data_IF_071977641996
#
_entry.id   IF_071977641996
#
_cell.length_a   1.000
_cell.length_b   1.000
_cell.length_c   1.000
_cell.angle_alpha   90.00
_cell.angle_beta   90.00
_cell.angle_gamma   90.00
#
_symmetry.space_group_name_H-M   'P 1'
#
loop_
_entity.id
_entity.type
_entity.pdbx_description
1 polymer ?
#
# COMPACT_ATOMS: atom_id res chain seq x y z
N UNK A 1 6.33 9.83 1.07
CA UNK A 1 7.46 9.28 1.52
C UNK A 1 8.59 8.50 0.37
N UNK A 2 9.31 8.72 0.82
CA UNK A 2 10.18 7.97 -0.04
C UNK A 2 11.42 6.87 0.67
N UNK A 3 11.85 6.28 -0.05
CA UNK A 3 12.97 5.44 0.82
C UNK A 3 14.13 4.78 -0.67
N UNK A 4 14.41 6.16 -1.53
CA UNK A 4 15.19 6.28 -2.35
C UNK A 4 16.55 5.76 -1.46
N UNK A 5 17.49 4.66 -2.30
CA UNK A 5 18.36 4.48 -1.88
C UNK A 5 19.29 5.40 -1.79
N UNK A 6 19.13 6.29 -3.19
CA UNK A 6 20.59 7.26 -3.13
C UNK A 6 20.69 8.56 -2.06
N UNK A 7 19.17 8.74 -1.87
CA UNK A 7 19.21 9.92 -0.86
C UNK A 7 19.20 9.64 0.64
N UNK A 8 18.79 8.21 0.90
CA UNK A 8 18.66 7.81 2.08
C UNK A 8 20.19 7.89 2.58
N UNK A 9 21.09 7.34 1.26
CA UNK A 9 22.25 7.27 1.73
C UNK A 9 23.32 8.32 2.11
N UNK A 10 22.88 9.79 1.34
CA UNK A 10 23.18 11.40 1.34
C UNK A 10 22.82 11.80 2.95
N UNK A 11 21.44 11.05 3.16
CA UNK A 11 20.83 11.55 4.48
C UNK A 11 21.44 10.82 5.44
N UNK A 12 22.04 9.50 5.24
CA UNK A 12 22.54 8.73 6.72
C UNK A 12 24.02 8.76 6.92
N UNK A 13 24.31 9.91 5.51
CA UNK A 13 26.24 10.09 6.10
C UNK A 13 25.44 11.77 6.94
N UNK A 14 25.19 12.45 7.03
CA UNK A 14 24.51 13.70 7.39
C UNK A 14 24.16 13.14 9.36
N UNK A 15 22.85 12.24 9.56
CA UNK A 15 22.55 11.49 10.51
C UNK A 15 23.48 10.71 11.11
N UNK A 16 24.55 10.62 10.91
CA UNK A 16 25.75 9.56 11.18
C UNK A 16 24.36 7.84 11.70
N UNK A 17 23.71 7.79 11.07
CA UNK A 17 23.09 6.13 11.32
C UNK A 17 22.11 5.92 10.30
N UNK A 18 21.83 4.85 10.02
CA UNK A 18 21.23 3.98 9.45
C UNK A 18 19.82 4.57 8.99
N UNK A 19 19.26 4.98 7.98
CA UNK A 19 17.76 5.69 7.67
C UNK A 19 17.09 4.44 7.24
N UNK A 20 15.75 4.06 7.90
CA UNK A 20 14.90 3.36 6.57
C UNK A 20 14.23 4.47 5.75
N UNK A 21 13.59 5.24 6.17
CA UNK A 21 12.79 6.07 5.06
C UNK A 21 12.97 7.71 5.53
N UNK A 22 12.68 8.82 4.97
CA UNK A 22 12.70 10.12 5.16
C UNK A 22 11.57 10.84 4.24
N UNK A 23 10.61 11.98 5.05
CA UNK A 23 9.41 12.63 4.49
C UNK A 23 10.29 13.85 4.55
N UNK A 24 9.82 14.84 3.56
CA UNK A 24 9.37 16.34 3.54
C UNK A 24 8.38 16.38 4.37
N UNK A 25 8.29 17.05 5.68
CA UNK A 25 7.38 17.86 6.32
C UNK A 25 8.06 19.41 6.73
N UNK A 26 7.24 20.28 7.20
CA UNK A 26 7.42 21.14 8.00
C UNK A 26 6.72 21.51 9.46
N UNK A 27 7.67 21.88 10.35
CA UNK A 27 7.59 21.41 11.67
C UNK A 27 7.16 23.03 12.19
N UNK A 28 6.44 22.85 13.04
CA UNK A 28 5.82 24.22 13.85
C UNK A 28 6.12 23.81 15.35
N UNK A 29 7.54 25.15 15.69
CA UNK A 29 7.58 24.76 17.31
C UNK A 29 6.73 26.00 17.87
N UNK A 30 7.15 25.52 19.21
CA UNK A 30 5.96 25.69 20.75
C UNK A 30 6.35 27.73 20.49
N UNK A 31 4.98 28.33 19.80
CA UNK A 31 5.41 29.61 19.46
C UNK A 31 5.64 30.22 17.80
N UNK A 32 5.14 29.60 16.79
CA UNK A 32 4.71 29.68 14.92
C UNK A 32 5.99 30.41 14.28
N UNK A 33 6.88 29.81 15.26
CA UNK A 33 8.05 29.42 13.70
C UNK A 33 8.37 28.01 12.70
N UNK A 34 7.45 27.98 11.49
CA UNK A 34 7.58 27.03 10.77
C UNK A 34 8.38 26.95 10.15
N UNK A 35 9.28 25.52 9.98
CA UNK A 35 10.61 24.87 9.61
C UNK A 35 10.11 24.08 8.63
N UNK A 36 10.40 24.13 7.56
CA UNK A 36 10.34 23.01 6.20
C UNK A 36 11.25 22.16 6.43
N UNK A 37 11.69 21.09 6.73
CA UNK A 37 12.66 20.21 7.50
C UNK A 37 12.60 18.17 6.53
N UNK A 38 13.35 18.05 6.47
CA UNK A 38 13.22 16.49 5.93
C UNK A 38 13.25 15.89 7.35
N UNK A 39 12.08 14.70 7.87
CA UNK A 39 12.29 13.89 9.20
C UNK A 39 12.90 12.55 8.89
N UNK A 40 13.79 11.97 9.00
CA UNK A 40 14.22 10.62 9.13
C UNK A 40 14.41 9.82 10.06
N UNK A 41 13.72 9.34 9.42
CA UNK A 41 13.62 7.81 10.76
C UNK A 41 14.59 6.54 10.58
N UNK A 42 15.43 6.76 11.89
CA UNK A 42 16.41 5.25 11.90
C UNK A 42 15.78 4.34 12.94
N UNK A 43 16.54 3.51 13.57
CA UNK A 43 16.42 2.24 14.06
C UNK A 43 16.34 2.89 15.77
N UNK A 44 16.53 3.28 16.16
CA UNK A 44 16.31 4.03 17.33
C UNK A 44 15.87 6.28 17.50
N UNK A 45 16.35 6.42 16.35
CA UNK A 45 16.25 7.92 16.45
C UNK A 45 15.22 8.57 15.53
N UNK A 46 14.70 9.53 15.47
CA UNK A 46 14.01 10.53 14.37
C UNK A 46 15.12 11.57 14.01
N UNK A 47 15.68 11.67 13.31
CA UNK A 47 16.20 12.88 12.94
C UNK A 47 15.41 13.87 11.90
N UNK A 48 15.89 15.20 12.50
CA UNK A 48 15.46 16.23 11.29
C UNK A 48 16.50 17.67 10.79
N UNK A 49 16.50 16.94 9.40
CA UNK A 49 17.32 17.54 8.67
C UNK A 49 17.13 18.93 8.01
N UNK A 50 17.67 19.60 7.82
CA UNK A 50 17.39 20.95 7.00
C UNK A 50 16.86 20.76 5.64
N UNK A 51 16.10 21.86 5.16
CA UNK A 51 15.35 21.26 3.68
C UNK A 51 16.89 21.26 2.57
N UNK A 52 17.78 22.05 2.68
CA UNK A 52 18.60 21.69 2.17
C UNK A 52 19.52 20.33 1.95
N UNK A 53 19.11 19.49 3.25
CA UNK A 53 19.54 18.25 2.93
C UNK A 53 21.80 18.79 3.53
N UNK A 54 22.09 19.64 3.91
CA UNK A 54 23.20 19.52 4.45
C UNK A 54 23.84 19.82 5.93
N UNK A 55 22.35 19.91 6.62
CA UNK A 55 22.95 19.66 8.36
C UNK A 55 21.74 19.16 9.23
N UNK A 56 21.74 18.77 10.05
CA UNK A 56 20.71 18.88 10.92
C UNK A 56 20.46 19.71 11.54
N UNK A 57 19.10 20.08 12.18
CA UNK A 57 18.50 21.08 12.74
C UNK A 57 19.27 21.39 13.95
N UNK A 58 20.24 22.11 14.13
CA UNK A 58 20.78 22.66 15.27
C UNK A 58 20.00 23.09 16.82
N UNK A 59 20.67 22.46 17.46
CA UNK A 59 19.46 22.48 18.67
C UNK A 59 18.65 21.55 19.00
N UNK A 60 17.95 20.86 17.88
CA UNK A 60 16.76 19.97 17.84
C UNK A 60 17.35 18.97 16.30
N UNK A 61 18.58 17.99 16.86
CA UNK A 61 19.15 17.59 16.03
C UNK A 61 18.51 15.78 15.86
N UNK A 62 18.09 15.67 16.88
CA UNK A 62 17.26 13.49 17.19
C UNK A 62 16.13 13.98 18.04
N UNK A 63 15.33 12.52 18.03
CA UNK A 63 14.29 12.48 19.26
C UNK A 63 14.87 11.01 19.37
N UNK A 64 14.97 10.73 20.65
CA UNK A 64 14.86 9.11 20.70
C UNK A 64 13.48 8.67 20.64
N UNK A 65 12.99 7.24 20.17
CA UNK A 65 11.78 7.28 20.56
C UNK A 65 11.44 6.70 21.96
N UNK A 66 12.13 6.95 23.13
CA UNK A 66 11.92 6.29 24.19
C UNK A 66 11.19 7.99 24.87
N UNK A 67 11.75 9.11 24.52
CA UNK A 67 11.20 10.49 24.39
C UNK A 67 9.99 11.07 24.22
N UNK A 68 9.62 10.15 23.29
CA UNK A 68 7.69 10.43 22.68
C UNK A 68 7.12 9.76 23.76
N UNK A 69 6.16 10.48 24.32
CA UNK A 69 5.01 9.76 25.26
C UNK A 69 3.79 9.44 24.52
N UNK A 70 3.65 9.81 23.93
CA UNK A 70 2.37 10.06 22.71
C UNK A 70 2.40 10.85 21.75
N UNK A 71 1.57 10.49 20.41
CA UNK A 71 1.21 11.18 19.26
C UNK A 71 -0.39 11.74 19.56
N UNK A 72 -0.86 12.83 19.30
CA UNK A 72 -1.59 13.37 19.16
C UNK A 72 -2.08 13.76 17.51
N UNK A 73 -3.10 12.59 17.20
CA UNK A 73 -3.44 13.08 15.53
C UNK A 73 -4.56 14.07 15.54
N UNK A 74 -4.36 14.84 14.49
CA UNK A 74 -5.45 15.75 14.31
C UNK A 74 -6.70 15.13 13.74
N UNK A 75 -8.37 15.40 14.61
CA UNK A 75 -9.09 14.72 13.90
C UNK A 75 -9.73 15.86 12.78
N UNK A 76 -9.54 16.97 12.78
CA UNK A 76 -9.81 18.09 12.04
C UNK A 76 -9.75 17.85 10.73
N UNK A 77 -8.04 17.48 10.28
CA UNK A 77 -7.08 17.44 8.88
C UNK A 77 -6.40 16.24 8.63
N UNK A 78 -5.98 15.92 7.95
CA UNK A 78 -5.19 14.57 7.54
C UNK A 78 -3.72 14.45 7.47
N UNK A 79 -3.47 15.91 7.52
CA UNK A 79 -1.67 16.49 8.18
C UNK A 79 -1.34 16.60 8.68
N UNK A 80 -1.75 16.75 10.24
CA UNK A 80 -1.26 17.56 11.45
C UNK A 80 -1.01 16.67 12.31
N UNK A 81 -0.05 16.10 12.92
CA UNK A 81 -0.16 15.63 14.41
C UNK A 81 1.00 15.92 15.09
N UNK A 82 0.77 15.68 16.42
CA UNK A 82 1.83 16.22 17.81
C UNK A 82 2.23 15.25 18.16
N UNK A 83 3.97 15.32 18.47
CA UNK A 83 4.46 14.51 19.23
C UNK A 83 4.57 14.86 20.34
N UNK A 84 4.02 14.30 21.72
CA UNK A 84 4.43 14.94 23.22
C UNK A 84 6.06 14.31 22.86
N UNK A 85 6.68 14.76 23.95
CA UNK A 85 7.73 14.23 24.34
C UNK A 85 8.16 14.63 25.94
N UNK A 86 8.52 13.48 26.84
CA UNK A 86 9.16 13.50 27.72
C UNK A 86 9.66 15.04 28.40
N UNK A 87 9.57 15.50 29.68
CA UNK A 87 10.53 16.55 30.19
C UNK A 87 12.00 15.80 30.43
N UNK A 88 13.31 16.55 29.54
CA UNK A 88 14.02 16.62 29.48
C UNK A 88 14.81 15.76 28.28
N UNK A 89 13.86 15.33 27.28
CA UNK A 89 14.36 15.10 26.35
C UNK A 89 14.90 15.55 25.61
N UNK A 90 16.12 15.28 24.34
CA UNK A 90 17.24 15.91 24.17
C UNK A 90 16.64 16.89 22.81
N UNK A 91 15.49 17.55 23.10
CA UNK A 91 15.10 18.02 22.03
C UNK A 91 14.86 19.65 22.76
N UNK A 92 14.84 20.66 22.30
CA UNK A 92 14.25 21.94 23.01
C UNK A 92 12.45 22.19 22.94
N UNK A 93 12.23 20.81 23.39
CA UNK A 93 10.89 21.55 23.87
C UNK A 93 10.48 20.77 24.56
N UNK A 94 8.32 20.13 24.27
CA UNK A 94 7.82 19.13 24.98
C UNK A 94 7.27 18.57 24.06
N UNK A 95 6.80 19.48 22.66
CA UNK A 95 5.62 19.19 21.44
C UNK A 95 6.47 19.61 20.84
N UNK A 96 5.66 19.12 19.68
CA UNK A 96 6.42 19.01 17.85
C UNK A 96 5.28 18.71 17.17
N UNK A 97 4.64 19.74 16.59
CA UNK A 97 3.98 19.64 16.01
C UNK A 97 4.41 19.02 13.97
N UNK A 98 3.73 18.36 13.69
CA UNK A 98 4.05 18.05 12.37
C UNK A 98 3.63 17.99 11.39
N UNK A 99 3.48 19.10 10.29
CA UNK A 99 2.73 18.79 9.27
C UNK A 99 3.30 17.65 7.79
N UNK A 100 2.44 16.77 7.79
CA UNK A 100 3.09 15.74 6.56
C UNK A 100 1.96 15.38 5.71
N UNK A 101 2.53 15.26 4.52
CA UNK A 101 2.01 15.01 3.07
C UNK A 101 1.27 13.40 3.58
N UNK A 102 2.00 12.48 4.00
CA UNK A 102 2.00 11.29 4.07
C UNK A 102 1.42 10.67 5.99
N UNK A 103 1.05 11.29 6.51
CA UNK A 103 0.82 11.61 7.99
C UNK A 103 0.42 10.23 8.96
N UNK A 104 -0.49 9.18 7.62
CA UNK A 104 -0.95 8.17 7.97
C UNK A 104 0.49 6.76 8.45
N UNK A 105 1.10 7.21 6.76
CA UNK A 105 2.55 5.91 6.79
C UNK A 105 3.58 6.41 7.93
N UNK A 106 3.48 7.98 8.15
CA UNK A 106 4.83 8.42 8.54
C UNK A 106 4.09 7.61 10.48
N UNK A 107 3.26 8.10 11.06
CA UNK A 107 2.99 7.68 12.38
C UNK A 107 2.96 5.94 12.53
N UNK A 108 2.13 5.46 11.32
CA UNK A 108 3.22 3.81 11.37
C UNK A 108 3.67 3.59 11.89
N UNK A 109 5.04 3.98 10.77
CA UNK A 109 6.35 4.02 11.09
C UNK A 109 7.09 4.29 12.31
N UNK A 110 6.53 5.28 12.87
CA UNK A 110 7.40 6.29 14.01
C UNK A 110 7.15 5.14 15.25
N UNK A 111 5.27 4.76 15.11
CA UNK A 111 4.55 3.80 15.99
C UNK A 111 5.31 2.52 16.05
N UNK A 112 5.45 1.77 14.93
CA UNK A 112 6.17 0.11 14.73
C UNK A 112 7.80 0.43 15.48
N UNK A 113 8.49 1.80 15.14
CA UNK A 113 9.78 2.08 15.18
C UNK A 113 10.10 2.33 17.33
N UNK A 114 8.93 2.93 18.01
CA UNK A 114 8.23 2.98 18.82
C UNK A 114 8.65 2.24 19.97
N UNK A 115 7.79 0.65 19.36
CA UNK A 115 7.29 -0.49 20.04
C UNK A 115 8.49 -1.05 20.01
N UNK A 116 9.01 -1.31 18.71
CA UNK A 116 9.80 -2.70 18.92
C UNK A 116 11.49 -1.80 19.61
N UNK A 117 11.58 -0.19 19.74
CA UNK A 117 12.59 0.12 20.52
C UNK A 117 12.18 -0.28 22.31
N UNK A 118 10.97 0.00 22.36
CA UNK A 118 10.71 -0.09 23.87
C UNK A 118 10.48 -1.83 24.34
N UNK A 119 10.30 -2.40 22.95
CA UNK A 119 10.41 -4.14 23.32
C UNK A 119 12.13 -4.46 23.92
N UNK A 120 13.11 -3.70 22.40
CA UNK A 120 14.09 -3.95 22.86
C UNK A 120 14.83 -3.15 24.18
N UNK A 121 14.54 -2.37 24.63
CA UNK A 121 15.00 -1.58 25.75
C UNK A 121 14.79 -2.28 26.90
N UNK A 122 13.37 -1.80 27.14
CA UNK A 122 12.70 -2.05 28.31
C UNK A 122 12.08 -3.44 28.30
N UNK A 123 12.14 -4.31 27.59
CA UNK A 123 11.75 -5.82 26.84
C UNK A 123 10.38 -5.85 27.92
N UNK A 124 9.29 -4.78 27.01
CA UNK A 124 8.19 -4.68 27.26
C UNK A 124 7.05 -4.45 25.86
N UNK A 125 5.69 -5.16 26.15
CA UNK A 125 4.94 -4.84 25.23
C UNK A 125 4.36 -4.12 25.06
N UNK A 126 4.01 -2.78 24.53
CA UNK A 126 3.21 -1.77 24.69
C UNK A 126 2.70 -1.16 23.07
N UNK A 127 1.66 -0.78 22.97
CA UNK A 127 1.37 0.06 22.06
C UNK A 127 1.46 1.26 21.86
N UNK A 128 2.21 1.93 20.90
CA UNK A 128 2.68 3.23 20.99
C UNK A 128 1.23 4.14 21.34
N UNK A 129 1.03 5.07 22.12
CA UNK A 129 -0.77 6.02 22.64
C UNK A 129 -0.53 6.57 21.08
N UNK A 130 -1.68 6.63 20.48
CA UNK A 130 -2.39 7.35 19.29
C UNK A 130 -3.64 7.94 19.86
N UNK A 131 -3.72 9.00 20.38
CA UNK A 131 -5.19 10.22 20.96
C UNK A 131 -5.40 11.20 20.09
N UNK A 132 -6.76 10.80 19.67
CA UNK A 132 -7.26 11.96 18.68
C UNK A 132 -8.05 13.08 19.05
N UNK A 133 -7.40 14.30 18.71
CA UNK A 133 -8.03 15.71 19.34
C UNK A 133 -8.02 16.57 18.24
N UNK A 134 -9.01 17.58 18.44
CA UNK A 134 -8.56 18.76 17.20
C UNK A 134 -7.57 19.56 17.16
N UNK A 135 -6.55 19.56 16.37
CA UNK A 135 -5.67 20.56 16.55
C UNK A 135 -5.65 21.65 16.03
N UNK A 136 -6.71 21.51 14.99
CA UNK A 136 -6.84 22.53 13.48
C UNK A 136 -7.63 23.63 14.17
N UNK A 137 -8.22 23.63 15.05
CA UNK A 137 -8.83 24.75 15.72
C UNK A 137 -8.00 25.95 16.69
N UNK A 138 -6.59 25.04 16.85
CA UNK A 138 -5.38 25.78 17.60
C UNK A 138 -4.72 26.80 16.59
N UNK A 139 -4.33 25.94 15.49
CA UNK A 139 -3.47 26.40 14.05
C UNK A 139 -4.32 27.60 13.36
N UNK A 140 -6.05 27.30 13.54
CA UNK A 140 -6.75 28.74 12.56
C UNK A 140 -6.58 29.52 12.84
N UNK A 141 -5.89 30.06 13.87
CA UNK A 141 -5.39 31.54 14.18
C UNK A 141 -4.09 31.61 13.40
N UNK A 142 -3.71 31.10 12.61
CA UNK A 142 -2.07 31.10 11.86
C UNK A 142 -2.34 30.98 10.09
N UNK A 143 -3.50 30.96 9.36
CA UNK A 143 -3.81 31.11 8.61
C UNK A 143 -4.24 30.74 7.14
N UNK A 144 -5.16 31.30 6.06
CA UNK A 144 -6.26 30.96 5.75
C UNK A 144 -5.93 30.07 4.10
N UNK A 145 -6.98 29.39 4.00
CA UNK A 145 -6.95 29.32 2.20
C UNK A 145 -6.41 28.57 1.49
N UNK A 146 -5.52 28.09 2.28
CA UNK A 146 -4.39 27.25 0.25
C UNK A 146 -4.79 25.31 1.39
N UNK A 147 -4.70 25.10 2.63
CA UNK A 147 -5.17 23.73 3.68
C UNK A 147 -6.38 23.08 3.08
N UNK A 148 -7.49 23.84 2.51
CA UNK A 148 -8.57 23.18 2.05
C UNK A 148 -8.31 22.34 1.17
N UNK A 149 -7.44 22.57 0.02
CA UNK A 149 -7.33 22.18 -1.77
C UNK A 149 -6.50 21.18 -1.53
N UNK A 150 -5.75 20.78 -0.42
CA UNK A 150 -4.74 20.03 -0.82
C UNK A 150 -4.55 18.62 0.59
N UNK A 151 -6.12 18.83 1.34
CA UNK A 151 -5.99 17.96 2.38
C UNK A 151 -7.06 16.74 1.55
N UNK A 152 -7.03 16.18 0.49
CA UNK A 152 -7.95 15.20 0.06
C UNK A 152 -6.90 14.57 -1.14
N UNK A 153 -5.80 14.09 -1.46
CA UNK A 153 -5.17 12.87 -1.69
C UNK A 153 -5.62 11.67 -0.95
N UNK A 154 -7.12 11.74 -1.34
CA UNK A 154 -7.90 10.37 -1.12
C UNK A 154 -7.26 9.65 -2.15
N UNK A 155 -6.55 8.31 -1.77
CA UNK A 155 -6.65 7.65 -3.41
C UNK A 155 -7.97 7.03 -3.69
N UNK A 156 -8.74 7.94 -3.93
CA UNK A 156 -9.75 7.62 -5.04
C UNK A 156 -9.80 6.37 -5.80
N UNK A 157 -10.64 5.55 -5.95
CA UNK A 157 -10.55 4.52 -6.98
C UNK A 157 -10.73 5.97 -8.30
N UNK A 158 -9.61 4.77 -9.26
CA UNK A 158 -9.39 5.22 -10.78
C UNK A 158 -11.24 5.78 -11.08
N UNK A 159 -10.99 6.76 -11.91
CA UNK A 159 -12.19 7.49 -12.13
C UNK A 159 -13.32 6.77 -13.54
N UNK A 160 -14.47 5.99 -12.71
CA UNK A 160 -15.36 5.15 -13.10
C UNK A 160 -15.20 3.66 -12.34
N UNK A 161 -14.20 3.67 -11.10
CA UNK A 161 -14.42 2.69 -10.42
C UNK A 161 -15.19 2.66 -8.88
N UNK A 162 -15.58 1.93 -8.26
CA UNK A 162 -15.60 1.41 -6.98
C UNK A 162 -14.84 1.01 -5.87
N UNK A 163 -14.93 0.99 -4.83
CA UNK A 163 -13.80 0.23 -3.99
C UNK A 163 -14.83 -0.61 -2.82
N UNK A 164 -15.87 -0.85 -3.07
CA UNK A 164 -17.49 -1.39 -2.55
C UNK A 164 -16.81 -3.16 -2.40
N UNK A 165 -16.10 -3.56 -3.33
CA UNK A 165 -15.70 -5.05 -3.51
C UNK A 165 -14.45 -5.39 -2.52
N UNK A 166 -15.04 -6.68 -1.98
CA UNK A 166 -14.05 -7.38 -1.05
C UNK A 166 -14.60 -8.87 -1.11
N UNK A 167 -13.28 -9.65 -0.65
CA UNK A 167 -13.67 -11.40 -0.86
C UNK A 167 -12.50 -11.71 0.10
N UNK A 168 -12.67 -12.72 0.94
CA UNK A 168 -11.69 -13.32 1.92
C UNK A 168 -10.65 -12.54 2.58
N UNK A 169 -10.72 -11.23 2.82
CA UNK A 169 -10.15 -10.21 3.52
C UNK A 169 -9.53 -9.26 2.56
N UNK A 170 -9.72 -9.86 1.49
CA UNK A 170 -8.89 -8.87 0.10
C UNK A 170 -10.33 -7.76 -0.36
N UNK A 171 -9.16 -6.76 -0.53
CA UNK A 171 -10.16 -5.39 -1.21
C UNK A 171 -9.67 -5.10 -2.76
N UNK A 172 -10.60 -4.64 -3.66
CA UNK A 172 -10.28 -4.31 -5.02
C UNK A 172 -11.36 -3.63 -5.39
N UNK A 173 -10.85 -2.82 -6.38
CA UNK A 173 -11.43 -2.20 -7.50
C UNK A 173 -12.41 -2.45 -8.65
N UNK A 174 -13.53 -2.58 -9.18
CA UNK A 174 -13.81 -3.26 -10.16
C UNK A 174 -14.75 -1.75 -10.86
N UNK A 175 -15.02 -1.73 -12.16
CA UNK A 175 -15.93 -0.83 -13.01
C UNK A 175 -17.29 -0.57 -12.16
N UNK A 176 -17.63 1.29 -12.15
CA UNK A 176 -19.58 1.18 -11.73
C UNK A 176 -20.18 0.26 -12.87
N UNK A 177 -20.99 -0.28 -11.86
CA UNK A 177 -22.19 -1.23 -13.00
C UNK A 177 -21.91 -2.87 -12.17
N UNK A 178 -20.43 -2.99 -11.89
CA UNK A 178 -20.66 -4.34 -11.25
C UNK A 178 -21.69 -4.60 -9.69
N UNK A 179 -22.34 -5.88 -10.25
CA UNK A 179 -22.75 -6.04 -9.11
C UNK A 179 -22.46 -7.94 -9.00
N UNK A 180 -22.59 -8.08 -7.28
CA UNK A 180 -22.29 -9.46 -6.98
C UNK A 180 -23.45 -10.24 -7.56
N UNK A 181 -23.52 -11.52 -8.22
CA UNK A 181 -24.41 -12.57 -9.00
C UNK A 181 -25.49 -12.78 -7.97
N UNK A 182 -25.05 -13.45 -6.52
CA UNK A 182 -25.88 -14.26 -6.00
C UNK A 182 -26.55 -13.27 -5.16
N UNK A 183 -26.09 -12.32 -4.54
CA UNK A 183 -26.03 -10.81 -3.82
C UNK A 183 -24.86 -11.38 -2.53
N UNK A 184 -24.83 -12.10 -2.43
CA UNK A 184 -23.67 -12.50 -1.44
C UNK A 184 -22.60 -12.57 -1.86
N UNK A 185 -21.19 -12.23 -0.53
CA UNK A 185 -19.83 -11.94 -1.00
C UNK A 185 -18.92 -13.07 -1.65
N UNK A 186 -19.58 -13.79 -2.58
CA UNK A 186 -18.42 -14.89 -2.65
C UNK A 186 -17.43 -14.85 -4.25
N UNK A 187 -17.55 -13.85 -3.94
CA UNK A 187 -16.11 -13.51 -4.92
C UNK A 187 -16.63 -13.20 -7.05
N UNK A 188 -17.72 -13.77 -6.93
CA UNK A 188 -18.25 -13.88 -8.44
C UNK A 188 -18.92 -12.01 -8.78
N UNK A 189 -18.83 -11.27 -10.13
CA UNK A 189 -19.47 -10.52 -9.94
C UNK A 189 -19.28 -9.80 -11.83
N UNK A 190 -20.57 -9.31 -12.05
CA UNK A 190 -20.81 -9.69 -13.05
C UNK A 190 -21.25 -7.74 -13.53
N UNK A 191 -21.19 -7.74 -14.71
CA UNK A 191 -21.64 -6.35 -15.07
C UNK A 191 -22.60 -6.30 -16.60
N UNK A 192 -23.97 -6.07 -16.36
CA UNK A 192 -24.60 -6.40 -17.33
C UNK A 192 -25.20 -5.70 -18.51
N UNK A 193 -24.70 -4.62 -18.39
CA UNK A 193 -24.37 -3.11 -19.18
C UNK A 193 -23.71 -2.79 -20.43
N UNK A 194 -22.42 -3.54 -20.28
CA UNK A 194 -21.29 -2.97 -20.96
C UNK A 194 -20.92 -1.47 -20.70
N UNK A 195 -19.39 -1.46 -21.57
CA UNK A 195 -19.15 -0.08 -21.55
C UNK A 195 -18.17 -0.12 -22.50
N UNK A 196 -18.00 1.61 -22.44
CA UNK A 196 -16.51 1.67 -23.63
C UNK A 196 -15.40 2.23 -23.06
N UNK A 197 -14.24 1.86 -23.59
CA UNK A 197 -12.66 1.84 -23.05
C UNK A 197 -12.02 2.01 -24.06
N UNK A 198 -11.13 3.67 -23.72
CA UNK A 198 -10.43 3.94 -24.44
C UNK A 198 -9.02 3.34 -24.75
N UNK A 199 -8.74 2.45 -25.57
CA UNK A 199 -7.65 1.57 -26.12
C UNK A 199 -6.66 1.92 -27.05
N UNK A 200 -5.49 2.60 -26.64
CA UNK A 200 -4.36 3.12 -27.94
C UNK A 200 -4.87 4.03 -28.43
N UNK A 201 -5.76 5.45 -28.02
CA UNK A 201 -6.87 6.68 -28.43
C UNK A 201 -7.40 6.44 -29.18
N UNK A 202 -8.12 4.62 -29.01
CA UNK A 202 -9.52 4.44 -29.81
C UNK A 202 -10.80 3.99 -28.70
N UNK A 203 -11.57 4.55 -29.30
CA UNK A 203 -12.66 3.88 -28.62
C UNK A 203 -12.90 2.38 -28.73
N UNK A 204 -13.05 1.56 -28.09
CA UNK A 204 -13.27 -0.03 -27.49
C UNK A 204 -14.52 -0.18 -27.04
N UNK A 205 -15.87 -0.51 -27.26
CA UNK A 205 -16.51 -1.46 -26.81
C UNK A 205 -16.73 -3.09 -26.27
N UNK A 206 -16.93 -2.68 -24.92
CA UNK A 206 -16.64 -3.82 -24.13
C UNK A 206 -18.28 -4.62 -23.96
N UNK A 207 -18.85 -6.12 -24.27
CA UNK A 207 -20.26 -6.37 -24.58
C UNK A 207 -20.48 -6.54 -23.17
N UNK A 208 -21.88 -6.77 -23.09
CA UNK A 208 -22.76 -6.93 -21.56
C UNK A 208 -21.99 -8.11 -21.23
N UNK A 209 -22.39 -8.69 -19.82
CA UNK A 209 -22.40 -9.86 -19.24
C UNK A 209 -20.98 -10.08 -19.00
N UNK A 210 -19.87 -9.33 -18.77
CA UNK A 210 -18.39 -9.09 -18.82
C UNK A 210 -18.70 -9.91 -16.63
N UNK A 211 -18.08 -11.07 -16.56
CA UNK A 211 -17.77 -11.96 -15.23
C UNK A 211 -16.75 -11.95 -14.70
N UNK A 212 -16.53 -11.03 -13.48
CA UNK A 212 -14.96 -11.07 -12.65
C UNK A 212 -15.22 -12.18 -11.84
N UNK A 213 -14.16 -12.95 -11.70
CA UNK A 213 -14.35 -14.29 -10.45
C UNK A 213 -12.71 -14.09 -9.58
N UNK A 214 -13.00 -14.00 -8.79
CA UNK A 214 -11.66 -13.53 -7.65
C UNK A 214 -12.17 -15.06 -6.61
N UNK A 215 -10.59 -16.23 -6.88
CA UNK A 215 -10.83 -16.63 -5.71
C UNK A 215 -9.53 -16.79 -5.03
N UNK A 216 -9.52 -17.42 -3.74
CA UNK A 216 -8.23 -16.92 -2.69
C UNK A 216 -8.80 -18.24 -1.83
N UNK A 217 -7.43 -19.08 -2.47
CA UNK A 217 -6.78 -20.23 -1.73
C UNK A 217 -6.11 -20.40 -0.29
N UNK A 218 -6.82 -21.40 0.70
CA UNK A 218 -6.03 -21.43 1.69
C UNK A 218 -4.54 -21.23 1.80
N UNK A 219 -4.46 -20.79 2.84
CA UNK A 219 -2.80 -20.61 3.44
C UNK A 219 -2.11 -21.90 3.42
N UNK A 220 -0.89 -21.95 2.81
CA UNK A 220 0.08 -23.11 2.96
C UNK A 220 1.03 -23.03 3.23
N UNK A 221 1.75 -23.80 3.95
CA UNK A 221 3.13 -23.55 4.70
C UNK A 221 4.00 -23.89 3.25
N UNK A 222 5.57 -22.68 3.13
CA UNK A 222 6.04 -22.90 2.06
C UNK A 222 7.38 -24.26 1.63
N UNK A 223 6.95 -24.62 3.11
CA UNK A 223 8.56 -25.92 2.74
C UNK A 223 7.03 -27.17 2.38
N UNK A 224 5.98 -27.16 1.99
CA UNK A 224 5.18 -28.19 1.53
C UNK A 224 5.03 -27.52 -0.26
N UNK A 225 5.26 -26.39 -0.68
CA UNK A 225 5.19 -25.68 -2.09
C UNK A 225 6.89 -26.63 -2.53
N UNK A 226 7.98 -26.54 -1.96
CA UNK A 226 9.15 -27.17 -2.32
C UNK A 226 9.40 -28.78 -1.85
N UNK A 227 8.15 -29.12 -1.34
CA UNK A 227 7.87 -30.88 -0.90
C UNK A 227 7.06 -31.19 -2.45
N UNK A 228 6.62 -30.41 -2.90
CA UNK A 228 5.31 -30.70 -4.12
C UNK A 228 6.32 -31.47 -5.21
N UNK A 229 6.24 -32.85 -5.44
CA UNK A 229 6.52 -33.31 -6.59
C UNK A 229 6.05 -32.41 -7.80
N UNK A 230 4.99 -32.02 -7.77
CA UNK A 230 4.20 -31.15 -8.72
C UNK A 230 4.38 -29.48 -9.33
N UNK A 231 5.67 -29.75 -8.76
CA UNK A 231 6.22 -28.19 -9.90
C UNK A 231 5.10 -27.12 -8.98
N UNK A 232 4.62 -26.95 -8.01
CA UNK A 232 3.96 -25.85 -7.32
C UNK A 232 4.96 -24.69 -6.70
N UNK A 233 6.01 -24.71 -6.92
CA UNK A 233 7.06 -24.33 -6.62
C UNK A 233 7.11 -22.57 -7.24
N UNK A 234 7.05 -23.03 -9.11
CA UNK A 234 6.63 -22.77 -9.93
C UNK A 234 5.40 -22.02 -9.95
N UNK A 235 5.29 -20.46 -9.70
CA UNK A 235 3.75 -20.24 -9.76
C UNK A 235 3.54 -19.88 -11.76
N UNK A 236 4.23 -20.16 -12.39
CA UNK A 236 4.21 -20.20 -13.75
C UNK A 236 3.99 -21.69 -14.02
N UNK A 237 4.00 -22.72 -13.72
CA UNK A 237 3.38 -24.19 -13.67
C UNK A 237 1.74 -24.27 -13.60
N UNK A 238 1.90 -23.96 -11.75
CA UNK A 238 -0.15 -23.65 -11.39
C UNK A 238 -0.71 -22.70 -12.91
N UNK A 239 0.11 -21.83 -13.29
CA UNK A 239 -0.96 -20.76 -13.75
C UNK A 239 -1.26 -21.54 -15.33
N UNK A 240 -0.13 -22.09 -15.51
CA UNK A 240 -0.39 -23.70 -17.28
C UNK A 240 -0.93 -24.45 -16.68
N UNK A 241 -1.22 -24.94 -15.50
CA UNK A 241 -2.29 -25.98 -15.52
C UNK A 241 -3.66 -25.74 -15.32
N UNK A 242 -3.93 -24.02 -14.84
CA UNK A 242 -5.00 -23.98 -14.50
C UNK A 242 -5.51 -23.05 -15.93
N UNK A 243 -4.38 -22.79 -17.00
CA UNK A 243 -4.72 -22.47 -18.15
C UNK A 243 -5.11 -23.52 -19.03
N UNK A 244 -4.43 -24.86 -19.14
CA UNK A 244 -5.09 -26.04 -19.28
C UNK A 244 -6.12 -26.55 -18.95
N UNK A 245 -6.92 -26.08 -17.65
CA UNK A 245 -8.30 -26.87 -17.29
C UNK A 245 -8.98 -25.91 -17.67
N UNK A 246 -8.79 -24.87 -18.04
CA UNK A 246 -9.63 -23.75 -18.56
C UNK A 246 -10.16 -24.28 -20.30
N UNK A 247 -9.37 -24.33 -20.73
CA UNK A 247 -9.18 -24.98 -22.29
C UNK A 247 -9.35 -26.44 -22.59
N UNK A 248 -9.14 -27.31 -21.78
CA UNK A 248 -9.54 -28.59 -21.67
C UNK A 248 -10.44 -29.40 -22.58
N UNK A 249 -11.87 -28.22 -22.65
CA UNK A 249 -12.72 -28.01 -23.51
C UNK A 249 -13.18 -27.36 -24.39
N UNK A 250 -11.77 -27.06 -24.91
CA UNK A 250 -12.52 -25.44 -26.33
C UNK A 250 -11.54 -26.40 -27.36
N UNK A 251 -12.51 -26.38 -29.17
CA UNK A 251 -12.18 -26.95 -29.46
C UNK A 251 -10.64 -26.30 -30.51
N UNK A 252 -10.88 -24.99 -30.13
CA UNK A 252 -10.26 -24.01 -31.08
C UNK A 252 -10.32 -22.87 -29.96
N UNK A 253 -8.40 -22.85 -29.23
CA UNK A 253 -8.33 -21.03 -28.76
C UNK A 253 -7.02 -20.82 -29.28
N UNK A 254 -6.61 -19.57 -28.78
CA UNK A 254 -5.65 -18.72 -28.97
C UNK A 254 -4.94 -18.02 -27.48
N UNK A 255 -3.63 -18.53 -27.21
CA UNK A 255 -3.14 -17.82 -25.83
C UNK A 255 -2.89 -16.39 -26.50
N UNK A 256 -3.05 -15.60 -26.34
CA UNK A 256 -2.76 -13.69 -26.81
C UNK A 256 -1.90 -13.27 -25.74
N UNK A 257 -1.70 -13.55 -24.50
CA UNK A 257 -0.61 -13.11 -23.63
C UNK A 257 -0.75 -14.20 -22.38
N UNK A 258 0.81 -14.64 -22.12
CA UNK A 258 1.21 -15.52 -21.15
C UNK A 258 2.26 -15.32 -20.74
N UNK A 259 2.56 -14.40 -19.04
CA UNK A 259 4.06 -14.09 -19.16
C UNK A 259 3.69 -13.37 -17.45
N UNK A 260 4.83 -13.01 -16.86
CA UNK A 260 4.84 -12.45 -15.67
C UNK A 260 4.43 -11.59 -15.78
N UNK A 261 3.58 -11.26 -14.34
CA UNK A 261 2.43 -9.88 -14.20
C UNK A 261 3.48 -9.35 -13.05
N UNK A 262 3.85 -7.95 -13.40
CA UNK A 262 4.60 -6.99 -12.92
C UNK A 262 3.29 -5.95 -11.72
N UNK A 263 3.58 -6.58 -10.62
CA UNK A 263 2.66 -5.63 -9.98
C UNK A 263 3.49 -4.30 -9.19
N UNK A 264 2.61 -3.45 -9.75
CA UNK A 264 3.14 -2.21 -9.83
C UNK A 264 3.72 -1.46 -8.56
N UNK A 265 3.19 -2.03 -7.17
CA UNK A 265 3.14 -1.63 -5.67
C UNK A 265 4.26 -2.65 -5.29
N UNK A 266 4.61 -3.73 -5.77
CA UNK A 266 5.31 -3.98 -5.35
C UNK A 266 6.69 -2.81 -4.00
N UNK A 267 7.09 -3.07 -2.70
CA UNK A 267 7.98 -2.55 -2.46
C UNK A 267 9.51 -3.04 -2.56
N UNK A 268 10.48 -2.60 -2.93
CA UNK A 268 11.40 -2.75 -2.86
C UNK A 268 12.07 -3.32 -1.50
N UNK A 269 12.79 -4.51 -1.69
CA UNK A 269 13.27 -5.70 -0.53
C UNK A 269 11.96 -6.33 0.25
N UNK A 270 10.98 -6.40 0.13
CA UNK A 270 9.87 -6.79 0.32
C UNK A 270 9.61 -8.41 0.18
N UNK A 271 10.44 -9.13 1.01
CA UNK A 271 10.09 -10.54 1.47
C UNK A 271 8.96 -11.30 0.99
N UNK A 272 7.77 -10.36 2.08
CA UNK A 272 6.13 -10.55 1.61
C UNK A 272 5.58 -10.20 -0.13
N UNK A 273 6.33 -9.75 -0.74
CA UNK A 273 6.07 -9.10 -2.15
C UNK A 273 4.93 -10.28 -2.81
N UNK A 274 4.31 -9.72 -4.10
CA UNK A 274 3.86 -10.47 -4.28
C UNK A 274 4.19 -10.61 -6.22
N UNK A 275 4.12 -12.28 -5.97
CA UNK A 275 4.72 -13.14 -7.66
C UNK A 275 3.28 -12.92 -8.12
N UNK A 276 3.35 -12.86 -9.42
CA UNK A 276 2.28 -12.71 -10.37
C UNK A 276 2.32 -13.40 -11.60
N UNK A 277 1.27 -13.68 -12.25
CA UNK A 277 1.43 -14.72 -13.80
C UNK A 277 0.35 -14.20 -14.55
N UNK A 278 0.46 -13.85 -15.64
CA UNK A 278 -1.11 -13.25 -16.03
C UNK A 278 -1.38 -14.01 -17.87
N UNK A 279 -2.56 -14.61 -18.19
CA UNK A 279 -2.60 -14.75 -19.21
C UNK A 279 -3.95 -14.42 -19.92
N UNK A 280 -4.41 -14.22 -21.62
CA UNK A 280 -5.30 -14.30 -22.07
C UNK A 280 -5.34 -15.11 -22.86
N UNK A 281 -6.43 -15.38 -22.79
CA UNK A 281 -6.93 -16.79 -23.86
C UNK A 281 -8.03 -16.90 -24.47
N UNK A 282 -8.38 -16.31 -25.89
CA UNK A 282 -9.68 -15.99 -26.83
C UNK A 282 -9.73 -17.58 -27.58
N UNK A 283 -10.91 -17.85 -27.16
CA UNK A 283 -11.50 -19.00 -28.07
C UNK A 283 -12.46 -18.22 -28.92
N UNK A 284 -13.49 -19.20 -29.32
CA UNK A 284 -14.88 -18.61 -30.80
C UNK A 284 -15.83 -17.66 -30.12
N UNK A 285 -15.88 -18.61 -28.60
CA UNK A 285 -17.21 -18.26 -27.92
C UNK A 285 -16.94 -17.05 -26.33
N UNK A 286 -15.65 -17.45 -26.43
CA UNK A 286 -15.38 -16.83 -24.59
C UNK A 286 -13.84 -15.85 -24.67
N UNK A 287 -13.95 -14.97 -23.74
CA UNK A 287 -12.40 -14.56 -23.76
C UNK A 287 -12.51 -14.84 -22.34
N UNK A 288 -11.03 -15.05 -22.00
CA UNK A 288 -10.84 -15.26 -20.40
C UNK A 288 -9.51 -14.50 -20.20
N UNK A 289 -9.47 -13.72 -18.90
CA UNK A 289 -7.65 -13.10 -19.24
C UNK A 289 -7.79 -13.52 -17.76
N UNK A 290 -6.70 -14.19 -17.38
CA UNK A 290 -6.54 -14.29 -15.41
C UNK A 290 -5.25 -13.91 -15.46
N UNK A 291 -5.59 -13.26 -14.08
CA UNK A 291 -3.87 -13.09 -13.26
C UNK A 291 -4.06 -13.67 -11.99
N UNK A 292 -2.88 -14.99 -11.78
CA UNK A 292 -2.31 -15.23 -10.92
C UNK A 292 -1.50 -14.61 -9.97
N UNK A 293 -1.87 -14.92 -8.53
CA UNK A 293 -1.05 -13.50 -7.37
C UNK A 293 -0.41 -14.80 -6.09
N UNK A 294 0.60 -14.98 -6.27
CA UNK A 294 0.76 -15.52 -4.85
C UNK A 294 1.76 -14.77 -3.89
N UNK A 295 1.39 -14.74 -2.78
CA UNK A 295 1.97 -14.33 -1.65
C UNK A 295 2.71 -14.81 -1.00
N UNK A 296 3.68 -14.80 -0.68
CA UNK A 296 5.03 -15.67 0.03
C UNK A 296 5.02 -14.91 1.22
N UNK A 297 5.85 -15.33 2.75
CA UNK A 297 6.16 -15.01 3.54
C UNK A 297 4.96 -13.78 4.24
N UNK A 298 4.10 -14.55 4.78
CA UNK A 298 2.74 -13.86 4.91
C UNK A 298 3.14 -13.82 6.59
N UNK A 299 2.83 -12.33 7.44
CA UNK A 299 3.12 -12.28 8.94
C UNK A 299 2.01 -12.87 9.58
N UNK A 300 2.10 -13.33 10.77
CA UNK A 300 3.59 -12.99 11.86
C UNK A 300 4.29 -14.29 11.75
N UNK A 301 4.66 -15.44 10.91
CA UNK A 301 5.19 -16.08 11.19
C UNK A 301 6.28 -16.35 9.52
N UNK A 302 6.23 -16.06 8.93
CA UNK A 302 7.13 -16.01 7.36
C UNK A 302 6.89 -17.28 6.46
N UNK A 303 6.01 -18.04 7.12
CA UNK A 303 6.24 -19.87 7.03
C UNK A 303 5.27 -19.99 5.74
N UNK A 304 4.54 -18.93 5.49
CA UNK A 304 2.75 -19.63 4.51
C UNK A 304 3.00 -18.85 3.38
N UNK A 305 2.33 -18.98 2.46
CA UNK A 305 1.81 -18.66 1.11
C UNK A 305 0.57 -18.74 1.34
N UNK A 306 0.02 -17.80 0.07
CA UNK A 306 -1.49 -17.91 0.00
C UNK A 306 -1.53 -17.77 -2.02
N UNK A 307 -2.17 -18.33 -2.55
CA UNK A 307 -2.28 -17.84 -3.92
C UNK A 307 -3.60 -17.46 -4.40
N UNK A 308 -4.00 -16.58 -5.40
CA UNK A 308 -5.23 -16.24 -5.42
C UNK A 308 -5.52 -15.80 -7.13
N UNK A 309 -6.35 -15.51 -7.77
CA UNK A 309 -6.75 -15.71 -8.76
C UNK A 309 -7.59 -14.63 -9.03
N UNK A 310 -7.58 -13.58 -9.59
CA UNK A 310 -8.53 -13.08 -10.93
C UNK A 310 -9.19 -13.17 -11.88
N UNK A 311 -9.52 -13.65 -12.10
CA UNK A 311 -10.54 -14.41 -13.36
C UNK A 311 -11.41 -13.17 -14.28
N UNK A 312 -11.40 -13.04 -15.52
CA UNK A 312 -12.61 -12.24 -16.32
C UNK A 312 -12.70 -13.63 -17.14
N UNK A 313 -14.28 -13.34 -17.49
CA UNK A 313 -14.48 -13.86 -18.79
C UNK A 313 -15.89 -12.91 -19.30
N UNK A 314 -15.70 -13.05 -20.39
CA UNK A 314 -17.07 -12.62 -21.46
C UNK A 314 -17.58 -13.71 -22.34
N UNK A 315 -19.07 -14.06 -22.47
CA UNK A 315 -19.57 -14.77 -23.08
C UNK A 315 -19.97 -14.38 -24.72
N UNK A 316 -19.45 -12.89 -24.78
CA UNK A 316 -19.91 -12.75 -26.03
C UNK A 316 -18.26 -11.80 -27.03
N UNK A 317 -18.40 -12.38 -28.15
CA UNK A 317 -17.65 -11.83 -29.18
C UNK A 317 -17.52 -10.21 -29.23
N UNK A 318 -16.28 -10.22 -29.22
CA UNK A 318 -15.91 -9.02 -29.59
C UNK A 318 -15.86 -9.07 -31.43
N UNK A 319 -17.23 -8.15 -31.57
CA UNK A 319 -17.85 -8.62 -33.12
C UNK A 319 -16.95 -6.81 -33.30
N UNK A 320 -15.83 -6.93 -34.09
CA UNK A 320 -15.09 -5.74 -34.58
C UNK A 320 -13.88 -5.40 -34.25
N UNK A 321 -12.70 -6.63 -34.75
CA UNK A 321 -11.66 -6.12 -35.55
C UNK A 321 -11.39 -6.23 -37.09
#
# INVERSE_FOLDING_TARGET
>A
MSSDPVILDVLASICKDALQMFERIVIVFDDKEERRANICISKHFIYFVNREMSKLIEGRERISYLDITRAVVDSSTNRYFLLELRPGASWSGTRILVQSTHRELLLQKIALCWQAEVMYRLFDVRKFEMVKAALGEQLAAVKNMMAKQNDLIKIEPFRGYEDSFSYRGYSFWLRKGFASVSGLKDGVFQNDQGWEVTYKAQPVSVPPGVRVMVQVDNEQLIMDLEKSRDGMEDLRTVAMEYQRSLTENLDQFYVVVSGQYLKKMNRTDDIASWDGWEFFVRSKEYCFACVLFRRQYIPPLFSTCQDGFACTCSTDTLKGV
#
